data_IF_717801127430
#
_entry.id   IF_717801127430
#
_cell.length_a   1.000
_cell.length_b   1.000
_cell.length_c   1.000
_cell.angle_alpha   90.00
_cell.angle_beta   90.00
_cell.angle_gamma   90.00
#
_symmetry.space_group_name_H-M   'P 1'
#
loop_
_entity.id
_entity.type
_entity.pdbx_description
1 polymer ?
#
# COMPACT_ATOMS: atom_id res chain seq x y z
N UNK A 1 -0.32 3.27 -19.11
CA UNK A 1 -1.04 4.12 -18.10
C UNK A 1 -0.82 3.92 -16.80
N UNK A 2 -0.65 4.65 -15.62
CA UNK A 2 -0.95 4.19 -14.41
C UNK A 2 -1.67 5.00 -13.52
N UNK A 3 -2.35 4.99 -12.33
CA UNK A 3 -3.14 6.05 -11.83
C UNK A 3 -1.97 6.56 -10.67
N UNK A 4 -0.82 6.26 -10.37
CA UNK A 4 -0.03 6.66 -9.39
C UNK A 4 0.03 7.87 -8.97
N UNK A 5 0.11 8.23 -7.53
CA UNK A 5 -0.16 9.82 -7.26
C UNK A 5 1.34 10.00 -6.04
N UNK A 6 1.56 11.39 -6.10
CA UNK A 6 2.78 11.10 -5.11
C UNK A 6 2.22 11.26 -3.81
N UNK A 7 0.81 11.49 -3.53
CA UNK A 7 0.32 11.81 -2.12
C UNK A 7 -0.07 10.38 -1.37
N UNK A 8 -0.03 9.43 -2.35
CA UNK A 8 -0.43 8.29 -1.84
C UNK A 8 0.67 7.85 -1.14
N UNK A 9 1.87 7.84 -1.24
CA UNK A 9 2.79 7.21 -0.13
C UNK A 9 4.20 7.59 -0.39
N UNK A 10 4.96 7.88 0.76
CA UNK A 10 6.46 8.34 0.55
C UNK A 10 7.28 7.72 -0.52
N UNK A 11 6.73 6.56 -0.40
CA UNK A 11 7.23 5.36 -1.95
C UNK A 11 7.02 6.04 -3.29
N UNK A 12 6.01 6.56 -3.09
CA UNK A 12 5.50 6.91 -4.39
C UNK A 12 5.88 8.52 -4.98
N UNK A 13 6.10 8.73 -3.75
CA UNK A 13 6.31 10.45 -3.84
C UNK A 13 7.84 11.30 -4.41
N UNK A 14 8.81 9.75 -4.76
CA UNK A 14 9.80 9.84 -6.02
C UNK A 14 9.58 9.35 -7.47
N UNK A 15 8.55 9.34 -7.33
CA UNK A 15 8.07 8.75 -8.65
C UNK A 15 8.02 9.62 -10.01
N UNK A 16 8.02 10.00 -10.82
CA UNK A 16 8.08 10.71 -12.21
C UNK A 16 6.62 10.33 -13.01
N UNK A 17 6.24 11.68 -13.72
CA UNK A 17 5.34 11.24 -14.35
C UNK A 17 5.76 10.62 -15.71
N UNK A 18 6.53 10.09 -16.19
CA UNK A 18 7.15 9.23 -17.28
C UNK A 18 8.63 8.54 -16.67
N UNK A 19 8.32 7.09 -16.66
CA UNK A 19 9.22 6.58 -16.13
C UNK A 19 9.74 5.01 -17.31
N UNK A 20 11.01 4.31 -16.94
CA UNK A 20 11.68 3.94 -17.91
C UNK A 20 11.87 2.71 -17.53
N UNK A 21 11.07 1.69 -17.60
CA UNK A 21 10.40 0.20 -17.28
C UNK A 21 11.08 -0.81 -18.17
N UNK A 22 12.54 -1.26 -18.05
CA UNK A 22 13.41 -1.74 -18.69
C UNK A 22 15.06 -2.20 -17.60
N UNK A 23 15.81 -2.77 -18.12
CA UNK A 23 17.21 -3.58 -17.62
C UNK A 23 18.09 -2.34 -17.80
N UNK A 24 17.79 -0.83 -18.58
CA UNK A 24 19.05 -0.01 -18.38
C UNK A 24 18.39 1.50 -17.48
N UNK A 25 18.23 1.00 -16.86
CA UNK A 25 18.32 2.09 -15.06
C UNK A 25 19.05 3.84 -15.34
N UNK A 26 20.48 3.17 -16.32
CA UNK A 26 21.13 4.56 -16.59
C UNK A 26 20.74 5.37 -16.77
N UNK A 27 19.59 5.41 -17.88
CA UNK A 27 19.63 7.49 -18.72
C UNK A 27 17.72 6.96 -18.19
N UNK A 28 17.81 7.69 -17.23
CA UNK A 28 16.09 8.68 -17.05
C UNK A 28 15.78 9.57 -17.55
N UNK A 29 15.24 9.01 -19.40
CA UNK A 29 15.09 10.88 -19.72
C UNK A 29 13.40 11.20 -19.41
N UNK A 30 13.85 12.70 -19.21
CA UNK A 30 13.03 13.25 -17.83
C UNK A 30 12.41 13.79 -19.54
N UNK A 31 11.57 13.60 -20.01
CA UNK A 31 10.19 14.11 -21.03
C UNK A 31 9.81 15.78 -20.10
N UNK A 32 10.54 16.51 -19.96
CA UNK A 32 9.88 18.31 -19.74
C UNK A 32 8.83 18.07 -20.73
N UNK A 33 8.02 19.37 -20.16
CA UNK A 33 6.70 20.07 -20.29
C UNK A 33 6.67 20.36 -21.67
N UNK A 34 7.77 20.06 -23.20
CA UNK A 34 8.01 20.83 -24.17
C UNK A 34 8.11 19.66 -24.63
N UNK A 35 6.64 18.57 -25.48
CA UNK A 35 6.52 17.69 -26.27
C UNK A 35 6.95 18.34 -27.75
N UNK A 36 7.97 19.07 -27.73
CA UNK A 36 8.05 19.27 -29.43
C UNK A 36 9.49 18.87 -29.66
N UNK A 37 10.23 18.63 -28.88
CA UNK A 37 11.53 17.81 -29.16
C UNK A 37 11.61 16.41 -30.18
N UNK A 38 11.62 15.73 -31.03
CA UNK A 38 12.10 14.45 -32.18
C UNK A 38 12.94 13.86 -31.58
N UNK A 39 13.80 14.44 -31.00
CA UNK A 39 14.70 13.08 -30.24
C UNK A 39 14.43 12.62 -29.04
N UNK A 40 13.27 13.12 -28.61
CA UNK A 40 12.41 12.46 -27.41
C UNK A 40 11.62 11.39 -27.76
N UNK A 41 11.01 11.63 -29.42
CA UNK A 41 10.24 10.71 -29.52
C UNK A 41 10.69 9.54 -29.96
N UNK A 42 11.97 9.33 -30.63
CA UNK A 42 12.86 8.51 -31.48
C UNK A 42 13.01 6.85 -29.85
N UNK A 43 13.09 7.81 -28.92
CA UNK A 43 13.68 6.92 -27.71
C UNK A 43 12.18 6.07 -27.32
N UNK A 44 10.85 6.22 -27.95
CA UNK A 44 9.34 5.83 -27.44
C UNK A 44 9.66 4.59 -28.51
N UNK A 45 10.11 4.79 -29.78
CA UNK A 45 10.12 3.25 -30.54
C UNK A 45 11.27 2.17 -30.30
N UNK A 46 12.14 2.61 -29.21
CA UNK A 46 13.26 1.53 -29.21
C UNK A 46 12.80 0.36 -28.15
N UNK A 47 12.03 -0.58 -28.12
CA UNK A 47 11.83 -1.71 -27.16
C UNK A 47 12.43 -1.35 -25.69
N UNK A 48 11.93 -0.59 -25.30
CA UNK A 48 12.16 -0.02 -23.52
C UNK A 48 10.59 0.18 -23.16
N UNK A 49 10.21 -0.44 -22.20
CA UNK A 49 8.79 -0.18 -22.19
C UNK A 49 8.56 1.51 -21.36
N UNK A 50 7.66 1.87 -21.21
CA UNK A 50 7.15 3.35 -20.37
C UNK A 50 6.08 3.39 -19.56
N UNK A 51 6.57 3.65 -18.52
CA UNK A 51 4.96 3.89 -17.25
C UNK A 51 4.89 5.46 -18.01
N UNK A 52 3.75 5.95 -18.17
CA UNK A 52 3.02 7.15 -17.81
C UNK A 52 2.31 7.07 -16.50
N UNK A 53 2.37 8.16 -15.79
CA UNK A 53 1.42 8.56 -14.95
C UNK A 53 0.85 9.68 -14.62
N UNK A 54 -0.01 9.97 -15.58
CA UNK A 54 -0.67 11.51 -15.90
C UNK A 54 -0.98 12.22 -14.93
N UNK A 55 -1.82 11.51 -13.35
CA UNK A 55 -2.24 12.17 -12.20
C UNK A 55 -1.33 11.88 -11.01
N UNK A 56 0.50 12.53 -11.59
CA UNK A 56 1.04 12.34 -10.80
C UNK A 56 1.09 12.84 -9.33
N UNK A 57 0.95 14.24 -10.22
CA UNK A 57 0.46 15.28 -8.90
C UNK A 57 -0.85 15.84 -8.52
N UNK A 58 -2.10 15.05 -8.52
CA UNK A 58 -3.32 15.07 -8.20
C UNK A 58 -3.25 14.66 -6.21
N UNK A 59 -4.14 15.53 -5.70
CA UNK A 59 -4.39 14.90 -4.42
C UNK A 59 -5.43 14.17 -4.62
N UNK A 60 -5.90 13.88 -3.01
CA UNK A 60 -7.00 13.17 -2.92
C UNK A 60 -8.37 14.01 -3.46
N UNK A 61 -8.15 15.29 -3.04
CA UNK A 61 -9.63 16.55 -3.35
C UNK A 61 -9.23 16.24 -4.55
N UNK A 62 -8.57 16.30 -5.46
CA UNK A 62 -8.54 16.28 -6.97
C UNK A 62 -9.12 15.39 -7.88
N UNK A 63 -8.64 13.67 -6.92
CA UNK A 63 -9.40 12.27 -7.36
C UNK A 63 -11.16 12.47 -7.30
N UNK A 64 -11.52 13.54 -5.89
CA UNK A 64 -12.73 13.21 -5.85
C UNK A 64 -13.61 14.22 -6.62
N UNK A 65 -13.09 15.24 -6.82
CA UNK A 65 -13.35 16.48 -7.79
C UNK A 65 -13.49 16.20 -9.34
N UNK A 66 -13.22 15.33 -9.59
CA UNK A 66 -13.09 14.59 -10.83
C UNK A 66 -13.56 13.65 -11.26
N UNK A 67 -13.97 12.93 -10.20
CA UNK A 67 -14.84 11.77 -10.34
C UNK A 67 -16.42 12.14 -10.17
N UNK A 68 -16.64 13.34 -9.06
CA UNK A 68 -17.98 13.84 -8.76
C UNK A 68 -18.37 14.49 -9.98
N UNK A 69 -17.44 15.31 -10.62
CA UNK A 69 -17.80 16.36 -11.47
C UNK A 69 -18.21 15.85 -12.68
N UNK A 70 -17.50 14.54 -12.64
CA UNK A 70 -18.05 13.74 -14.17
C UNK A 70 -18.85 12.22 -14.02
N UNK A 71 -19.72 12.55 -12.37
CA UNK A 71 -20.48 11.64 -12.16
C UNK A 71 -20.10 10.22 -12.59
N UNK A 72 -18.90 10.13 -12.23
CA UNK A 72 -18.22 8.67 -12.45
C UNK A 72 -18.73 7.84 -11.21
N UNK A 73 -19.25 6.46 -11.23
CA UNK A 73 -19.08 5.76 -10.51
C UNK A 73 -18.06 5.03 -9.61
N UNK A 74 -18.41 4.98 -8.50
CA UNK A 74 -17.36 5.14 -7.33
C UNK A 74 -18.06 4.26 -6.08
N UNK A 75 -17.14 3.24 -5.45
CA UNK A 75 -17.69 2.04 -4.31
C UNK A 75 -18.40 3.42 -3.51
N UNK A 76 -19.30 2.56 -3.09
CA UNK A 76 -20.45 3.41 -1.86
C UNK A 76 -19.72 3.34 -0.68
N UNK A 77 -19.05 2.52 -0.09
CA UNK A 77 -18.25 2.50 0.81
C UNK A 77 -17.73 3.31 1.05
N UNK A 78 -16.94 4.49 0.17
CA UNK A 78 -16.48 5.83 0.85
C UNK A 78 -17.65 6.87 1.40
N UNK A 79 -18.92 6.20 0.98
CA UNK A 79 -19.82 7.51 1.72
C UNK A 79 -20.28 7.21 2.72
N UNK A 80 -20.05 5.60 3.31
CA UNK A 80 -20.28 5.31 4.55
C UNK A 80 -18.97 4.99 5.48
N UNK A 81 -17.84 6.01 5.29
CA UNK A 81 -16.89 6.69 6.09
C UNK A 81 -15.46 5.34 5.53
N UNK A 82 -15.83 5.11 4.63
CA UNK A 82 -14.27 4.75 4.41
C UNK A 82 -13.08 5.48 3.82
N UNK A 83 -12.11 5.59 4.15
CA UNK A 83 -10.99 6.55 3.82
C UNK A 83 -10.32 5.98 2.60
N UNK A 84 -9.97 4.51 2.76
CA UNK A 84 -9.33 3.18 1.40
C UNK A 84 -9.96 2.28 2.05
N UNK A 85 -10.21 1.66 0.91
CA UNK A 85 -10.87 -0.01 0.37
C UNK A 85 -9.41 -0.75 0.69
N UNK A 86 -9.57 -1.97 0.91
CA UNK A 86 -8.47 -2.39 0.91
C UNK A 86 -8.99 -4.12 1.81
N UNK A 87 -7.85 -4.77 2.14
CA UNK A 87 -8.01 -5.79 2.88
C UNK A 87 -8.52 -5.69 3.75
N UNK A 88 -9.75 -6.31 4.82
CA UNK A 88 -10.07 -5.87 6.17
C UNK A 88 -9.24 -6.17 7.01
N UNK A 89 -8.81 -5.33 7.83
CA UNK A 89 -7.54 -5.69 9.37
C UNK A 89 -6.27 -5.36 8.70
N UNK A 90 -5.85 -4.57 7.18
CA UNK A 90 -4.57 -4.99 6.82
C UNK A 90 -3.32 -4.26 8.04
N UNK A 91 -2.38 -5.00 8.32
CA UNK A 91 -1.46 -3.93 8.78
C UNK A 91 -0.88 -2.97 8.16
N UNK A 92 -1.06 -2.30 7.38
CA UNK A 92 -0.19 -1.31 6.76
C UNK A 92 -1.53 -0.31 6.77
N UNK A 93 -2.62 -0.57 7.29
CA UNK A 93 -4.01 0.15 7.76
C UNK A 93 -3.59 1.32 9.09
N UNK A 94 -3.87 2.38 9.14
CA UNK A 94 -3.96 3.27 10.35
C UNK A 94 -4.93 2.21 11.33
N UNK A 95 -4.37 2.65 12.92
CA UNK A 95 -5.21 1.81 14.04
C UNK A 95 -6.95 2.09 13.43
N UNK A 96 -7.01 3.67 13.61
CA UNK A 96 -8.62 3.73 14.06
C UNK A 96 -9.52 2.94 12.06
N UNK A 97 -9.01 3.38 11.46
CA UNK A 97 -9.31 2.29 10.14
C UNK A 97 -9.87 0.62 10.61
N UNK A 98 -8.17 0.03 11.32
CA UNK A 98 -8.19 -0.89 11.21
C UNK A 98 -9.58 -1.45 12.70
N UNK A 99 -9.99 -0.79 13.75
CA UNK A 99 -10.80 -0.60 14.65
C UNK A 99 -12.04 -0.54 13.77
N UNK A 100 -12.34 0.20 12.94
CA UNK A 100 -13.67 0.51 12.35
C UNK A 100 -14.07 -0.63 11.59
N UNK A 101 -12.98 -1.32 11.12
CA UNK A 101 -13.27 -2.36 9.91
C UNK A 101 -13.68 -3.24 10.96
N UNK A 102 -13.02 -4.14 11.97
CA UNK A 102 -13.42 -5.05 12.83
C UNK A 102 -14.39 -5.15 13.63
N UNK A 103 -14.78 -3.50 13.81
CA UNK A 103 -16.17 -3.33 14.46
C UNK A 103 -17.58 -3.36 13.47
N UNK A 104 -17.30 -2.97 12.42
CA UNK A 104 -18.37 -2.84 11.04
C UNK A 104 -17.96 -4.64 11.17
N UNK A 105 -17.29 -5.56 11.14
CA UNK A 105 -17.29 -6.75 10.61
C UNK A 105 -16.65 -7.63 11.60
N UNK A 106 -17.58 -8.18 12.75
CA UNK A 106 -16.79 -9.08 13.85
C UNK A 106 -16.49 -10.37 12.93
N UNK A 107 -17.26 -10.53 12.32
CA UNK A 107 -16.84 -11.87 11.35
C UNK A 107 -15.47 -12.04 10.79
N UNK A 108 -14.78 -10.75 10.75
CA UNK A 108 -13.40 -11.07 10.12
C UNK A 108 -12.37 -11.11 11.55
N UNK A 109 -12.47 -10.64 12.56
CA UNK A 109 -12.18 -10.39 13.86
C UNK A 109 -11.96 -11.75 14.22
N UNK A 110 -12.72 -12.66 14.45
CA UNK A 110 -12.79 -14.26 14.71
C UNK A 110 -12.03 -14.84 13.64
N UNK A 111 -12.12 -14.70 11.77
CA UNK A 111 -11.06 -15.43 11.46
C UNK A 111 -9.91 -15.15 11.81
N UNK A 112 -9.56 -13.98 12.32
CA UNK A 112 -8.04 -13.49 12.55
C UNK A 112 -7.64 -14.53 13.93
N UNK A 113 -8.74 -14.27 14.72
CA UNK A 113 -8.17 -14.86 16.04
C UNK A 113 -7.98 -16.34 16.00
N UNK A 114 -8.48 -17.14 15.29
CA UNK A 114 -9.05 -18.24 14.45
C UNK A 114 -7.40 -18.81 13.58
N UNK A 115 -7.47 -18.01 13.02
CA UNK A 115 -5.77 -17.87 12.41
C UNK A 115 -4.36 -17.81 13.06
N UNK A 116 -4.63 -17.25 14.47
CA UNK A 116 -3.94 -16.67 14.92
C UNK A 116 -3.66 -18.12 16.18
N UNK A 117 -4.62 -18.53 16.61
CA UNK A 117 -4.73 -19.93 17.07
C UNK A 117 -3.88 -21.15 16.59
N UNK A 118 -4.09 -21.26 15.16
CA UNK A 118 -3.43 -22.41 14.61
C UNK A 118 -2.02 -21.90 14.30
N UNK A 119 -1.88 -20.96 13.91
CA UNK A 119 -0.61 -20.16 14.22
C UNK A 119 0.45 -20.45 15.05
N UNK A 120 -0.25 -19.66 16.51
CA UNK A 120 0.55 -20.33 17.65
C UNK A 120 0.70 -22.09 17.81
N UNK A 121 -0.42 -22.90 17.31
CA UNK A 121 -0.54 -24.53 17.15
C UNK A 121 0.77 -25.27 17.29
N UNK A 122 0.92 -24.38 15.83
CA UNK A 122 1.97 -24.66 14.92
C UNK A 122 3.41 -24.38 15.43
N UNK A 123 3.33 -22.96 15.74
CA UNK A 123 4.83 -22.69 16.77
C UNK A 123 5.31 -22.99 17.96
N UNK A 124 3.94 -23.85 19.04
CA UNK A 124 4.21 -24.82 20.00
C UNK A 124 5.04 -26.44 19.45
N UNK A 125 4.90 -26.90 18.67
CA UNK A 125 5.50 -28.01 17.95
C UNK A 125 7.08 -27.61 17.60
N UNK A 126 7.09 -26.57 17.13
CA UNK A 126 8.48 -26.37 16.77
C UNK A 126 9.61 -25.88 17.34
N UNK A 127 9.70 -26.96 18.02
CA UNK A 127 10.88 -27.28 19.08
C UNK A 127 12.39 -25.73 19.07
N UNK A 128 12.13 -24.70 17.84
CA UNK A 128 13.48 -23.80 17.48
C UNK A 128 12.77 -23.16 17.74
N UNK A 129 11.61 -22.43 18.06
CA UNK A 129 11.53 -20.82 18.32
C UNK A 129 10.94 -20.43 20.06
N UNK A 130 12.23 -20.30 20.75
CA UNK A 130 12.36 -20.08 21.99
C UNK A 130 11.89 -18.80 22.75
N UNK A 131 11.24 -17.82 21.78
CA UNK A 131 10.48 -16.88 22.09
C UNK A 131 9.10 -16.64 21.49
N UNK A 132 8.09 -17.27 21.93
CA UNK A 132 6.42 -16.94 21.36
C UNK A 132 6.51 -15.92 22.45
N UNK A 133 6.11 -14.12 21.64
CA UNK A 133 6.31 -13.53 22.55
C UNK A 133 4.62 -13.39 23.14
N UNK A 134 3.68 -14.33 22.30
CA UNK A 134 2.09 -13.81 22.75
C UNK A 134 1.86 -15.28 23.59
N UNK A 135 1.09 -14.99 24.26
CA UNK A 135 0.44 -15.95 25.18
C UNK A 135 -0.59 -16.46 24.22
N UNK A 136 -1.96 -15.91 23.97
CA UNK A 136 -2.73 -16.45 22.96
C UNK A 136 -3.50 -15.72 21.64
N UNK A 137 -4.38 -16.12 21.23
CA UNK A 137 -4.54 -15.39 19.91
C UNK A 137 -5.11 -13.98 19.82
N UNK A 138 -5.77 -13.84 21.23
CA UNK A 138 -6.42 -12.45 21.91
C UNK A 138 -4.78 -11.24 21.97
N UNK A 139 -4.25 -11.73 22.34
CA UNK A 139 -2.64 -11.01 22.55
C UNK A 139 -2.37 -10.87 20.83
N UNK A 140 -2.18 -11.70 20.31
CA UNK A 140 -1.83 -11.55 18.84
C UNK A 140 -2.67 -10.47 18.08
N UNK A 141 -4.49 -10.52 18.61
CA UNK A 141 -4.59 -10.01 17.79
C UNK A 141 -4.69 -8.35 18.00
N UNK A 142 -5.03 -8.29 19.85
CA UNK A 142 -4.30 -6.87 20.45
C UNK A 142 -3.44 -6.08 19.42
N UNK A 143 -2.16 -6.99 19.30
CA UNK A 143 -0.62 -6.34 18.91
C UNK A 143 -0.57 -6.12 17.38
N UNK A 144 -1.28 -7.26 17.07
CA UNK A 144 -1.77 -6.59 15.03
C UNK A 144 -3.26 -5.62 14.98
N UNK A 145 -3.57 -5.37 15.80
CA UNK A 145 -4.03 -3.88 15.72
C UNK A 145 -3.45 -2.64 15.89
N UNK A 146 -2.87 -2.94 17.21
CA UNK A 146 -2.12 -1.54 17.91
C UNK A 146 -0.44 -1.40 17.67
N UNK A 147 0.20 -2.81 17.65
CA UNK A 147 1.81 -2.67 17.50
C UNK A 147 2.06 -2.71 16.22
N UNK A 148 1.79 -3.40 15.12
CA UNK A 148 1.86 -3.77 13.93
C UNK A 148 3.15 -2.97 13.34
N UNK A 149 2.46 -1.78 13.36
CA UNK A 149 3.37 -0.53 12.52
C UNK A 149 4.65 -0.41 13.35
N UNK A 150 4.93 -0.21 14.80
CA UNK A 150 6.15 -0.20 15.25
C UNK A 150 7.19 -1.48 14.85
N UNK A 151 7.17 -2.60 14.70
CA UNK A 151 8.10 -3.66 14.39
C UNK A 151 8.59 -3.69 13.45
N UNK A 152 8.64 -2.52 12.09
CA UNK A 152 8.98 -2.38 10.74
C UNK A 152 10.64 -1.31 11.46
N UNK A 153 10.30 -0.61 12.28
CA UNK A 153 11.78 0.50 12.63
C UNK A 153 12.10 -0.31 13.65
N UNK A 154 12.39 -1.43 14.50
CA UNK A 154 13.17 -2.14 15.16
C UNK A 154 13.88 -2.91 14.39
N UNK A 155 13.74 -3.34 13.45
CA UNK A 155 14.31 -4.24 12.76
C UNK A 155 16.34 -4.10 11.78
N UNK A 156 16.14 -3.00 12.00
CA UNK A 156 17.83 -2.38 11.67
C UNK A 156 19.27 -2.55 12.43
N UNK A 157 18.91 -3.02 13.86
CA UNK A 157 19.90 -2.66 14.26
C UNK A 157 20.28 -4.09 15.31
N UNK A 158 20.15 -5.35 14.45
CA UNK A 158 20.85 -6.88 15.46
C UNK A 158 21.19 -7.74 14.87
N UNK A 159 21.30 -7.53 13.03
CA UNK A 159 22.26 -8.64 12.13
C UNK A 159 23.50 -7.99 12.15
N UNK A 160 24.05 -7.92 12.81
CA UNK A 160 25.72 -8.03 12.62
C UNK A 160 26.53 -8.43 13.50
#
# INVERSE_FOLDING_TARGET
>A
MTGVRHAESVRRAGRDSFEIIGKSRKEAVYLGDNISDEREMRYCMQTESYMCNPIIDWSDDDVWHFIRGNDLPYCKLYDEGWERLGCIGCPMAPIHQREFEFQKYPKFADCYKRAFTKMLATYSDLDKVKRVRWKDAEDVFHWWIYEGENSSSLQDESLF
#
